data_IF_854966058148
#
_entry.id   IF_854966058148
#
_cell.length_a   1.000
_cell.length_b   1.000
_cell.length_c   1.000
_cell.angle_alpha   90.00
_cell.angle_beta   90.00
_cell.angle_gamma   90.00
#
_symmetry.space_group_name_H-M   'P 1'
#
loop_
_entity.id
_entity.type
_entity.pdbx_description
1 polymer ?
#
# COMPACT_ATOMS: atom_id res chain seq x y z
N UNK A 1 -31.83 12.22 32.51
CA UNK A 1 -31.50 13.36 33.99
C UNK A 1 -32.24 14.25 34.19
N UNK A 2 -32.38 14.82 35.04
CA UNK A 2 -32.76 16.00 35.27
C UNK A 2 -31.91 17.00 36.15
N UNK A 3 -32.19 18.63 35.52
CA UNK A 3 -31.33 19.55 36.63
C UNK A 3 -31.22 19.03 37.94
N UNK A 4 -29.35 19.35 38.19
CA UNK A 4 -29.28 19.28 39.87
C UNK A 4 -29.12 17.55 39.79
N UNK A 5 -29.00 16.56 39.01
CA UNK A 5 -28.97 15.33 39.15
C UNK A 5 -27.16 15.42 38.88
N UNK A 6 -26.46 14.63 39.67
CA UNK A 6 -25.30 14.19 39.99
C UNK A 6 -24.85 13.08 38.98
N UNK A 7 -24.12 13.32 37.80
CA UNK A 7 -23.67 11.82 36.98
C UNK A 7 -22.27 11.58 36.66
N UNK A 8 -21.79 10.33 36.96
CA UNK A 8 -21.10 9.79 36.65
C UNK A 8 -20.61 9.89 35.28
N UNK A 9 -18.97 9.51 34.97
CA UNK A 9 -18.78 9.25 33.79
C UNK A 9 -19.25 7.82 33.13
N UNK A 10 -19.91 7.62 31.84
CA UNK A 10 -20.65 6.36 31.40
C UNK A 10 -21.95 6.43 32.09
N UNK A 11 -22.92 7.30 32.81
CA UNK A 11 -24.01 7.48 33.14
C UNK A 11 -25.19 8.33 31.81
N UNK A 12 -25.85 7.44 31.54
CA UNK A 12 -27.16 7.63 30.53
C UNK A 12 -27.47 9.05 30.58
N UNK A 13 -26.85 9.78 29.92
CA UNK A 13 -28.00 11.30 30.15
C UNK A 13 -28.85 11.32 29.40
N UNK A 14 -29.19 10.80 28.05
CA UNK A 14 -29.93 10.61 27.48
C UNK A 14 -30.09 9.68 26.24
N UNK A 15 -31.32 9.19 25.74
CA UNK A 15 -31.22 8.81 24.36
C UNK A 15 -31.99 9.38 23.27
N UNK A 16 -31.23 9.19 22.53
CA UNK A 16 -31.25 10.05 21.03
C UNK A 16 -31.86 9.09 20.23
N UNK A 17 -33.38 9.34 19.90
CA UNK A 17 -34.09 8.35 18.56
C UNK A 17 -33.21 8.99 16.98
N UNK A 18 -32.95 8.27 16.53
CA UNK A 18 -33.07 8.92 14.68
C UNK A 18 -33.86 7.80 14.13
N UNK A 19 -33.84 8.07 12.38
CA UNK A 19 -34.37 7.56 11.74
C UNK A 19 -33.86 5.84 11.49
N UNK A 20 -32.52 5.65 12.16
CA UNK A 20 -31.86 4.14 11.88
C UNK A 20 -32.08 3.19 13.47
N UNK A 21 -31.99 4.28 14.26
CA UNK A 21 -32.05 3.25 15.85
C UNK A 21 -31.93 4.54 16.93
N UNK A 22 -32.42 4.31 17.98
CA UNK A 22 -32.01 4.45 19.06
C UNK A 22 -30.57 4.86 19.89
N UNK A 23 -30.05 5.78 20.48
CA UNK A 23 -28.80 5.58 21.11
C UNK A 23 -28.78 6.25 22.24
N UNK A 24 -27.72 5.28 23.09
CA UNK A 24 -28.08 5.78 24.63
C UNK A 24 -26.58 6.95 24.27
N UNK A 25 -26.90 7.87 25.04
CA UNK A 25 -26.28 9.49 25.05
C UNK A 25 -25.29 8.74 26.68
N UNK A 26 -24.05 9.21 26.70
CA UNK A 26 -23.21 8.76 27.97
C UNK A 26 -22.54 9.86 28.26
N UNK A 27 -22.54 10.32 29.85
CA UNK A 27 -21.72 11.33 30.29
C UNK A 27 -20.45 10.92 30.23
N UNK A 28 -19.60 12.13 29.33
CA UNK A 28 -18.27 11.96 29.86
C UNK A 28 -17.49 12.08 30.51
N UNK A 29 -17.89 12.81 31.29
CA UNK A 29 -17.54 13.34 32.46
C UNK A 29 -18.12 13.28 33.56
N UNK A 30 -17.35 13.47 35.46
CA UNK A 30 -18.44 13.60 36.07
C UNK A 30 -18.53 15.24 36.38
N UNK A 31 -19.97 14.93 36.94
CA UNK A 31 -20.52 16.53 37.27
C UNK A 31 -21.85 16.52 38.23
N UNK A 32 -22.62 17.43 38.36
CA UNK A 32 -23.86 17.72 37.97
C UNK A 32 -24.67 18.44 36.97
N UNK A 33 -25.58 18.05 36.51
CA UNK A 33 -26.71 18.78 35.34
C UNK A 33 -27.07 19.93 35.87
N UNK A 34 -26.10 20.76 34.97
CA UNK A 34 -26.41 22.92 35.96
C UNK A 34 -27.73 23.19 35.06
N UNK A 35 -28.25 22.76 33.44
CA UNK A 35 -29.15 23.13 32.74
C UNK A 35 -29.17 22.50 31.42
N UNK A 36 -30.71 21.89 31.27
CA UNK A 36 -31.20 21.03 30.08
C UNK A 36 -31.61 22.07 29.15
N UNK A 37 -30.89 22.38 27.90
CA UNK A 37 -31.01 23.26 27.15
C UNK A 37 -32.02 22.64 26.09
N UNK A 38 -32.24 20.91 25.58
CA UNK A 38 -32.95 20.65 24.85
C UNK A 38 -34.13 19.58 25.62
N UNK A 39 -35.43 20.09 25.94
CA UNK A 39 -35.92 19.63 26.54
C UNK A 39 -36.71 18.05 26.10
N UNK A 40 -36.73 17.18 26.87
CA UNK A 40 -37.72 15.73 26.32
C UNK A 40 -38.21 15.53 25.33
N UNK A 41 -38.52 14.85 24.60
CA UNK A 41 -39.29 14.76 23.03
C UNK A 41 -39.21 16.05 22.24
N UNK A 42 -38.27 16.50 22.35
CA UNK A 42 -37.78 17.86 21.04
C UNK A 42 -37.49 16.90 19.98
N UNK A 43 -37.90 17.45 18.67
CA UNK A 43 -37.64 16.73 17.49
C UNK A 43 -37.37 17.39 16.65
N UNK A 44 -36.22 17.16 15.79
CA UNK A 44 -35.50 17.72 14.86
C UNK A 44 -34.21 18.37 15.31
N UNK A 45 -33.76 18.22 16.55
CA UNK A 45 -32.51 18.79 17.16
C UNK A 45 -30.94 18.36 16.33
N UNK A 46 -30.47 19.59 15.55
CA UNK A 46 -29.12 19.40 14.88
C UNK A 46 -28.10 18.52 15.64
N UNK A 47 -27.49 17.74 14.55
CA UNK A 47 -25.96 17.11 15.29
C UNK A 47 -24.77 18.34 15.45
N UNK A 48 -24.67 18.08 17.17
CA UNK A 48 -23.67 18.98 17.48
C UNK A 48 -24.51 20.53 18.44
N UNK A 49 -25.51 20.32 18.47
CA UNK A 49 -26.29 20.99 18.87
C UNK A 49 -26.02 20.78 20.34
N UNK A 50 -26.06 21.85 21.65
CA UNK A 50 -25.78 21.69 22.55
C UNK A 50 -26.81 20.98 23.37
N UNK A 51 -27.18 19.91 24.26
CA UNK A 51 -28.60 19.67 24.63
C UNK A 51 -28.64 19.73 26.39
N UNK A 52 -27.54 19.91 27.11
CA UNK A 52 -27.27 20.42 28.62
C UNK A 52 -26.21 21.20 29.06
N UNK A 53 -26.11 21.44 29.56
CA UNK A 53 -24.75 22.06 30.37
C UNK A 53 -24.50 21.39 31.96
N UNK A 54 -23.37 21.01 31.83
CA UNK A 54 -22.70 19.84 32.73
C UNK A 54 -21.43 21.08 33.70
N UNK A 55 -22.19 20.92 35.11
CA UNK A 55 -20.75 21.89 35.94
C UNK A 55 -19.93 20.91 36.53
N UNK A 56 -19.02 21.40 36.69
CA UNK A 56 -17.38 20.61 37.57
C UNK A 56 -17.88 20.91 38.97
N UNK A 57 -17.48 20.23 39.74
CA UNK A 57 -17.00 20.61 41.32
C UNK A 57 -17.12 21.35 42.10
N UNK A 58 -17.75 22.45 42.55
CA UNK A 58 -17.64 23.83 42.82
C UNK A 58 -18.05 24.87 42.19
N UNK A 59 -18.77 24.78 40.96
CA UNK A 59 -19.45 26.07 39.77
C UNK A 59 -20.80 26.04 40.50
N UNK A 60 -21.49 27.05 40.41
CA UNK A 60 -22.29 27.67 41.26
C UNK A 60 -24.06 27.54 39.81
N UNK A 61 -25.00 27.87 40.04
CA UNK A 61 -25.69 27.53 39.16
C UNK A 61 -25.98 29.03 38.18
N UNK A 62 -24.99 30.03 38.68
CA UNK A 62 -24.91 31.35 37.78
C UNK A 62 -24.26 30.96 36.42
N UNK A 63 -22.86 30.06 36.51
CA UNK A 63 -22.40 29.80 35.55
C UNK A 63 -22.78 28.92 34.65
N UNK A 64 -24.24 28.46 35.16
CA UNK A 64 -24.85 27.48 33.92
C UNK A 64 -25.75 28.78 33.08
N UNK A 65 -26.04 29.60 33.91
CA UNK A 65 -26.84 30.51 33.04
C UNK A 65 -26.40 31.60 32.32
N UNK A 66 -24.95 31.68 32.19
CA UNK A 66 -23.57 32.54 31.55
C UNK A 66 -23.39 31.72 30.32
N UNK A 67 -22.92 30.49 30.63
CA UNK A 67 -23.27 29.28 29.33
C UNK A 67 -24.25 29.51 28.64
N UNK A 68 -25.27 29.19 29.12
CA UNK A 68 -26.80 28.87 28.30
C UNK A 68 -26.53 30.03 27.58
N UNK A 69 -26.05 31.71 27.30
CA UNK A 69 -26.35 33.09 27.36
C UNK A 69 -25.36 32.94 25.84
N UNK A 70 -24.66 32.16 25.96
CA UNK A 70 -22.91 32.37 25.20
C UNK A 70 -23.17 31.18 24.13
N UNK A 71 -23.77 29.95 24.62
CA UNK A 71 -24.71 29.42 23.50
C UNK A 71 -26.16 29.55 22.77
N UNK A 72 -26.39 30.27 23.05
CA UNK A 72 -28.10 31.08 22.91
C UNK A 72 -27.28 31.99 21.71
N UNK A 73 -25.81 32.76 21.67
CA UNK A 73 -25.46 33.83 21.43
C UNK A 73 -24.57 33.41 19.81
N UNK A 74 -24.20 32.38 19.96
CA UNK A 74 -23.31 31.92 18.62
C UNK A 74 -24.22 31.90 17.11
N UNK A 75 -23.64 32.53 15.86
CA UNK A 75 -24.29 32.84 14.89
C UNK A 75 -25.05 31.50 14.10
N UNK A 76 -25.87 31.34 14.16
CA UNK A 76 -26.96 30.80 13.27
C UNK A 76 -26.20 31.43 11.84
N UNK A 77 -26.15 30.44 10.48
CA UNK A 77 -25.82 30.61 9.65
C UNK A 77 -27.28 30.53 8.89
N UNK A 78 -27.45 32.01 8.43
CA UNK A 78 -28.67 32.48 7.89
C UNK A 78 -29.38 31.36 6.78
N UNK A 79 -30.59 30.13 7.26
CA UNK A 79 -31.34 29.71 6.28
C UNK A 79 -32.13 30.60 5.74
N UNK A 80 -31.99 30.50 4.02
CA UNK A 80 -32.56 31.33 2.87
C UNK A 80 -33.32 30.30 2.91
N UNK A 81 -34.98 31.32 2.70
CA UNK A 81 -35.87 30.26 2.03
C UNK A 81 -36.56 29.87 1.14
N UNK A 82 -36.53 28.60 0.85
CA UNK A 82 -36.65 27.81 -0.52
C UNK A 82 -38.10 28.36 -1.03
N UNK A 83 -37.86 29.02 -2.34
CA UNK A 83 -38.58 28.78 -3.16
C UNK A 83 -38.32 27.68 -3.75
N UNK A 84 -39.63 26.68 -4.13
CA UNK A 84 -39.43 25.26 -5.56
C UNK A 84 -39.00 26.01 -6.61
N UNK A 85 -37.53 25.26 -7.13
CA UNK A 85 -37.25 24.65 -8.58
C UNK A 85 -36.61 23.74 -8.48
N UNK A 86 -37.29 23.25 -9.40
CA UNK A 86 -36.68 21.98 -9.63
C UNK A 86 -35.18 21.60 -9.49
N UNK A 87 -35.09 20.75 -8.72
CA UNK A 87 -33.24 19.81 -8.32
C UNK A 87 -32.85 19.57 -9.84
N UNK A 88 -31.74 20.34 -9.93
CA UNK A 88 -30.43 19.62 -11.14
C UNK A 88 -30.40 18.22 -10.28
N UNK A 89 -30.58 17.47 -11.54
CA UNK A 89 -29.48 16.02 -10.89
C UNK A 89 -28.45 16.14 -10.52
N UNK A 90 -28.41 15.80 -9.20
CA UNK A 90 -26.64 15.43 -8.47
C UNK A 90 -25.84 14.67 -9.71
N UNK A 91 -24.93 15.93 -10.13
CA UNK A 91 -23.90 15.26 -10.69
C UNK A 91 -23.49 14.12 -10.11
N UNK A 92 -23.24 12.76 -10.41
CA UNK A 92 -22.22 11.69 -9.96
C UNK A 92 -21.00 12.50 -9.66
N UNK A 93 -20.42 11.79 -8.50
CA UNK A 93 -19.05 12.32 -7.74
C UNK A 93 -18.24 12.33 -8.96
N UNK A 94 -17.38 13.74 -9.39
CA UNK A 94 -16.56 13.63 -10.37
C UNK A 94 -15.30 12.38 -9.93
N UNK A 95 -15.25 11.66 -11.50
CA UNK A 95 -14.47 10.81 -10.98
C UNK A 95 -13.05 11.07 -10.34
N UNK A 96 -12.11 10.51 -10.03
CA UNK A 96 -10.53 10.71 -9.06
C UNK A 96 -10.11 11.51 -9.73
N UNK A 97 -9.59 13.10 -9.72
CA UNK A 97 -8.23 13.29 -11.03
C UNK A 97 -7.37 12.31 -11.17
N UNK A 98 -6.88 12.15 -12.48
CA UNK A 98 -6.07 11.39 -12.53
C UNK A 98 -4.90 11.88 -11.83
N UNK A 99 -4.16 10.71 -11.08
CA UNK A 99 -2.74 11.18 -10.21
C UNK A 99 -1.96 11.89 -11.63
N UNK A 100 -1.14 12.77 -11.00
CA UNK A 100 -0.36 13.32 -11.97
C UNK A 100 0.88 12.09 -12.33
N UNK A 101 1.39 12.36 -13.75
CA UNK A 101 1.69 11.24 -14.08
C UNK A 101 2.92 11.11 -13.67
N UNK A 102 3.67 9.79 -13.04
CA UNK A 102 5.29 9.74 -12.65
C UNK A 102 6.04 10.83 -13.04
N UNK A 103 7.04 10.98 -12.45
CA UNK A 103 8.29 11.88 -13.08
C UNK A 103 8.92 10.51 -14.01
N UNK A 104 9.33 11.10 -15.46
CA UNK A 104 9.73 10.56 -16.25
C UNK A 104 11.24 9.21 -16.05
N UNK A 105 11.43 8.54 -15.89
CA UNK A 105 12.57 7.28 -16.00
C UNK A 105 13.83 8.32 -15.93
N UNK A 106 14.96 8.67 -15.39
CA UNK A 106 16.46 9.10 -15.91
C UNK A 106 16.90 8.35 -16.87
N UNK A 107 17.11 8.54 -18.26
CA UNK A 107 17.79 8.30 -19.48
C UNK A 107 19.04 7.73 -18.94
N UNK A 108 19.88 6.53 -18.90
CA UNK A 108 21.14 6.35 -18.48
C UNK A 108 21.96 6.04 -19.47
N UNK A 109 23.04 6.37 -20.32
CA UNK A 109 23.94 6.59 -20.74
C UNK A 109 25.78 6.53 -20.80
N UNK A 110 25.79 6.67 -19.44
CA UNK A 110 26.85 6.27 -18.56
C UNK A 110 27.27 5.12 -18.87
N UNK A 111 28.35 4.28 -17.55
CA UNK A 111 28.86 2.83 -17.58
C UNK A 111 27.72 2.03 -16.91
N UNK A 112 27.73 0.71 -17.32
CA UNK A 112 26.92 0.00 -16.42
C UNK A 112 28.37 -1.44 -15.85
N UNK A 113 27.33 -1.30 -14.34
CA UNK A 113 28.27 -3.40 -13.91
C UNK A 113 27.34 -4.03 -13.59
N UNK A 114 27.80 -5.09 -13.71
CA UNK A 114 26.82 -6.35 -13.70
C UNK A 114 27.30 -7.29 -11.90
N UNK A 115 25.65 -6.93 -11.14
CA UNK A 115 25.88 -6.85 -10.17
C UNK A 115 23.77 -8.24 -9.89
N UNK A 116 24.19 -8.93 -9.12
CA UNK A 116 23.16 -9.32 -8.73
C UNK A 116 21.87 -8.74 -7.73
N UNK A 117 20.99 -9.22 -7.60
CA UNK A 117 19.58 -8.86 -7.30
C UNK A 117 19.94 -8.00 -5.70
N UNK A 118 20.85 -8.81 -4.93
CA UNK A 118 21.28 -8.74 -3.61
C UNK A 118 22.42 -8.02 -3.71
N UNK A 119 23.15 -7.69 -4.37
CA UNK A 119 23.96 -6.64 -4.24
C UNK A 119 23.81 -5.34 -4.18
N UNK A 120 23.09 -5.16 -5.43
CA UNK A 120 22.13 -3.85 -5.92
C UNK A 120 21.10 -3.37 -4.84
N UNK A 121 20.35 -4.62 -3.83
CA UNK A 121 19.40 -4.33 -2.52
C UNK A 121 20.75 -3.69 -1.42
N UNK A 122 22.00 -4.47 -1.49
CA UNK A 122 22.81 -3.88 -0.36
C UNK A 122 23.02 -2.52 -0.74
N UNK A 123 23.61 -2.32 -1.82
CA UNK A 123 24.38 -1.47 -2.11
C UNK A 123 23.31 -0.01 -1.89
N UNK A 124 21.91 0.20 -2.35
CA UNK A 124 21.26 0.87 -2.27
C UNK A 124 20.67 1.17 -0.63
N UNK A 125 20.89 0.32 -0.04
CA UNK A 125 20.74 0.71 1.75
C UNK A 125 22.04 1.33 1.88
N UNK A 126 23.32 0.92 1.42
CA UNK A 126 24.47 1.77 2.12
C UNK A 126 24.64 2.95 1.25
N UNK A 127 24.32 3.28 0.25
CA UNK A 127 24.44 4.44 -0.23
C UNK A 127 23.25 5.72 0.61
N UNK A 128 21.96 4.95 0.45
CA UNK A 128 20.92 5.78 1.33
C UNK A 128 21.29 6.37 2.60
N UNK A 129 21.82 5.10 3.52
CA UNK A 129 22.92 5.25 4.44
C UNK A 129 23.95 6.10 5.11
N UNK A 130 24.74 6.29 4.34
CA UNK A 130 26.17 7.51 3.42
C UNK A 130 25.14 8.61 3.46
N UNK A 131 24.24 8.30 2.64
CA UNK A 131 23.99 9.98 2.33
C UNK A 131 22.94 10.69 3.50
N UNK A 132 21.89 9.76 4.04
CA UNK A 132 21.60 10.43 5.08
C UNK A 132 21.95 9.70 6.90
N UNK A 133 22.13 10.71 7.65
CA UNK A 133 22.54 9.91 8.93
C UNK A 133 20.93 9.13 9.27
N UNK A 134 19.51 9.93 9.14
CA UNK A 134 18.67 9.05 9.90
C UNK A 134 17.72 7.95 9.10
N UNK A 135 18.37 7.49 8.22
CA UNK A 135 18.34 5.49 7.66
C UNK A 135 19.33 5.20 8.13
N UNK A 136 18.36 3.69 8.76
CA UNK A 136 18.85 2.50 9.54
C UNK A 136 17.96 1.23 9.22
N UNK A 137 18.87 0.23 9.69
CA UNK A 137 18.25 -1.12 9.09
C UNK A 137 18.25 -1.58 10.40
N UNK A 138 17.03 -2.45 10.13
CA UNK A 138 16.64 -3.22 11.93
C UNK A 138 15.76 -4.25 10.83
N UNK A 139 15.98 -5.36 11.82
CA UNK A 139 15.19 -6.77 11.36
C UNK A 139 15.81 -7.79 12.45
N UNK A 140 15.65 -9.07 12.06
CA UNK A 140 15.97 -10.58 12.59
C UNK A 140 17.44 -10.27 11.68
N UNK A 141 18.21 -10.70 12.54
CA UNK A 141 19.63 -11.41 12.08
C UNK A 141 20.28 -10.17 11.12
N UNK A 142 20.21 -9.31 11.09
CA UNK A 142 20.07 -8.30 9.53
C UNK A 142 22.37 -7.89 10.02
N UNK A 143 22.37 -7.66 11.48
CA UNK A 143 23.26 -6.97 12.05
C UNK A 143 24.69 -8.31 11.94
N UNK A 144 25.30 -9.13 13.11
CA UNK A 144 25.84 -9.79 13.30
C UNK A 144 25.94 -11.07 12.33
N UNK A 145 24.84 -11.53 11.84
CA UNK A 145 25.11 -12.65 11.03
C UNK A 145 24.47 -12.64 9.24
N UNK A 146 24.08 -10.77 9.01
CA UNK A 146 24.45 -10.43 7.99
C UNK A 146 23.57 -10.94 6.74
N UNK A 147 22.26 -10.87 7.45
CA UNK A 147 20.63 -10.91 6.69
C UNK A 147 21.20 -12.88 6.45
N UNK A 148 19.76 -13.11 6.66
CA UNK A 148 20.05 -14.78 6.29
C UNK A 148 20.02 -15.06 4.82
N UNK A 149 19.53 -13.82 3.88
CA UNK A 149 19.83 -13.99 2.11
C UNK A 149 21.00 -13.15 2.08
N UNK A 150 21.93 -12.62 3.56
CA UNK A 150 23.28 -11.85 3.20
C UNK A 150 23.17 -10.70 2.06
N UNK A 151 21.61 -10.25 2.41
CA UNK A 151 21.31 -8.52 1.98
C UNK A 151 22.04 -7.50 2.61
N UNK A 152 22.49 -7.41 3.75
CA UNK A 152 23.03 -6.84 4.90
C UNK A 152 24.69 -6.99 4.47
N UNK A 153 25.03 -7.54 4.12
CA UNK A 153 26.17 -7.84 4.28
C UNK A 153 27.59 -6.89 4.29
N UNK A 154 28.27 -6.69 5.42
CA UNK A 154 29.18 -5.61 5.69
C UNK A 154 28.69 -4.01 5.94
N UNK A 155 27.19 -3.77 5.99
CA UNK A 155 26.47 -2.78 6.64
C UNK A 155 27.01 -2.66 8.04
N UNK A 156 26.94 -3.85 8.98
CA UNK A 156 27.04 -3.65 10.19
C UNK A 156 28.61 -2.91 10.40
N UNK A 157 29.46 -3.71 10.20
CA UNK A 157 31.05 -2.99 9.74
C UNK A 157 31.23 -1.34 9.28
N UNK A 158 30.57 -1.15 8.48
CA UNK A 158 30.33 0.60 8.04
C UNK A 158 29.57 1.00 8.79
N UNK A 159 28.55 1.25 9.33
CA UNK A 159 27.95 1.62 10.23
C UNK A 159 27.90 1.88 11.23
N UNK A 160 27.89 0.49 11.75
CA UNK A 160 27.76 0.02 13.02
C UNK A 160 26.42 -0.34 13.97
N UNK A 161 26.49 -0.56 15.36
CA UNK A 161 25.13 -1.25 16.23
C UNK A 161 24.33 -0.18 16.65
N UNK A 162 24.18 0.98 16.14
CA UNK A 162 23.54 1.90 16.18
C UNK A 162 22.50 2.41 14.83
N UNK A 163 23.09 1.83 14.00
CA UNK A 163 22.37 1.61 12.47
C UNK A 163 22.03 0.43 11.50
N UNK A 164 22.78 -0.65 12.16
CA UNK A 164 22.33 -1.50 11.58
C UNK A 164 22.11 -2.74 13.22
N UNK A 165 20.31 -3.24 13.42
CA UNK A 165 20.04 -3.57 14.77
C UNK A 165 19.62 -4.92 14.56
N UNK A 166 20.35 -6.14 15.04
CA UNK A 166 19.43 -6.73 15.32
C UNK A 166 18.47 -6.99 16.22
N UNK A 167 17.35 -7.63 16.31
CA UNK A 167 15.98 -7.43 16.68
C UNK A 167 15.92 -8.79 17.29
N UNK A 168 14.94 -9.22 18.45
CA UNK A 168 14.36 -10.25 18.58
C UNK A 168 13.13 -10.63 17.48
N UNK A 169 13.20 -11.76 17.38
CA UNK A 169 12.07 -12.40 16.72
C UNK A 169 10.38 -11.99 17.10
N UNK A 170 10.09 -10.94 16.60
CA UNK A 170 8.82 -9.92 17.22
C UNK A 170 8.52 -9.46 16.11
N UNK A 171 7.87 -9.59 15.20
CA UNK A 171 7.48 -9.26 13.73
C UNK A 171 6.53 -7.83 14.46
N UNK A 172 5.79 -8.00 14.84
CA UNK A 172 4.71 -7.31 15.69
C UNK A 172 5.53 -5.46 16.68
N UNK A 173 6.00 -6.45 17.61
CA UNK A 173 7.40 -5.30 18.28
C UNK A 173 8.23 -4.42 17.34
N UNK A 174 8.88 -5.10 16.39
CA UNK A 174 9.76 -4.81 16.08
C UNK A 174 9.71 -3.76 14.82
N UNK A 175 8.79 -3.95 14.42
CA UNK A 175 7.79 -3.20 13.61
C UNK A 175 6.98 -1.80 13.83
N UNK A 176 6.46 -2.62 15.16
CA UNK A 176 6.24 -1.02 15.73
C UNK A 176 7.28 -0.21 16.30
N UNK A 177 8.17 -0.25 16.87
CA UNK A 177 9.58 0.25 17.27
C UNK A 177 10.14 0.81 15.83
N UNK A 178 10.09 0.43 14.24
CA UNK A 178 10.17 1.28 13.62
C UNK A 178 9.17 1.74 12.80
N UNK A 179 7.91 2.30 13.11
CA UNK A 179 6.84 2.89 12.85
C UNK A 179 7.25 4.05 14.29
N UNK A 180 7.36 3.97 15.26
CA UNK A 180 7.85 4.67 15.95
C UNK A 180 8.89 5.68 15.91
N UNK A 181 10.00 5.55 15.24
CA UNK A 181 10.89 5.70 15.35
C UNK A 181 10.97 6.69 13.88
N UNK A 182 10.13 6.11 12.76
CA UNK A 182 9.46 7.14 11.52
C UNK A 182 8.82 7.77 12.46
N UNK A 183 7.58 8.33 12.94
CA UNK A 183 7.15 8.82 13.73
C UNK A 183 8.22 10.45 14.23
N UNK A 184 9.20 9.81 14.63
CA UNK A 184 10.22 10.71 15.21
C UNK A 184 10.92 11.71 14.25
N UNK A 185 11.16 11.25 12.93
CA UNK A 185 11.59 12.05 11.43
C UNK A 185 12.76 10.93 11.09
N UNK A 186 13.13 9.81 11.74
CA UNK A 186 14.29 8.64 11.29
C UNK A 186 13.86 8.04 10.30
N UNK A 187 14.16 7.49 9.50
CA UNK A 187 13.94 6.52 8.27
C UNK A 187 14.52 5.36 8.30
N UNK A 188 13.65 4.58 8.96
CA UNK A 188 14.10 3.14 8.94
C UNK A 188 13.55 2.50 7.99
N UNK A 189 14.53 1.36 7.47
CA UNK A 189 14.38 0.11 6.87
C UNK A 189 14.37 -0.86 7.62
N UNK A 190 12.78 -1.59 7.82
CA UNK A 190 12.54 -3.25 9.04
C UNK A 190 12.15 -4.22 7.68
N UNK A 191 13.77 -4.96 7.61
CA UNK A 191 13.50 -6.01 6.88
C UNK A 191 12.91 -7.38 8.10
N UNK A 192 11.85 -7.92 7.28
CA UNK A 192 11.17 -9.22 7.81
C UNK A 192 12.05 -10.53 6.86
N UNK A 193 12.23 -11.33 7.58
CA UNK A 193 12.90 -12.37 6.93
C UNK A 193 12.17 -13.36 5.73
N UNK A 194 10.82 -13.33 5.80
CA UNK A 194 10.26 -13.36 4.93
C UNK A 194 8.83 -12.88 5.08
N UNK A 195 8.26 -11.64 4.31
CA UNK A 195 6.38 -11.64 4.05
C UNK A 195 5.47 -12.40 5.17
N UNK A 196 5.97 -13.73 4.76
CA UNK A 196 4.74 -14.60 5.35
C UNK A 196 4.96 -14.51 7.10
N UNK A 197 5.97 -14.23 7.42
CA UNK A 197 5.96 -13.56 9.10
C UNK A 197 5.69 -11.85 9.18
N UNK A 198 5.59 -11.32 8.38
CA UNK A 198 5.02 -9.75 7.95
C UNK A 198 3.77 -9.67 8.78
N UNK A 199 2.68 -10.97 8.54
CA UNK A 199 1.35 -10.87 9.02
C UNK A 199 1.47 -10.75 10.44
N UNK A 200 2.47 -11.20 11.13
CA UNK A 200 2.16 -10.76 13.20
C UNK A 200 2.49 -9.20 12.78
N UNK A 201 3.07 -8.19 11.94
CA UNK A 201 3.15 -7.00 11.95
C UNK A 201 1.93 -6.12 11.20
N UNK A 202 0.81 -6.79 10.70
CA UNK A 202 -0.03 -5.88 10.12
C UNK A 202 -0.88 -4.84 10.67
N UNK A 203 -0.97 -5.23 11.90
CA UNK A 203 -1.74 -4.02 12.88
C UNK A 203 -0.92 -2.68 12.49
N UNK A 204 0.79 -3.22 12.89
CA UNK A 204 1.75 -2.08 12.94
C UNK A 204 2.17 -1.34 11.11
N UNK A 205 1.31 -2.12 10.35
CA UNK A 205 2.12 -1.94 8.70
C UNK A 205 0.34 -0.95 8.77
N UNK A 206 -0.16 -1.52 8.82
CA UNK A 206 -2.18 -1.11 8.16
C UNK A 206 -2.45 0.14 9.27
N UNK A 207 -2.93 -0.23 10.33
CA UNK A 207 -3.11 0.93 11.12
C UNK A 207 -2.31 2.17 11.67
N UNK A 208 -1.04 1.53 12.14
CA UNK A 208 -0.11 2.39 12.64
C UNK A 208 0.52 3.20 11.47
N UNK A 209 1.34 2.24 10.72
CA UNK A 209 2.25 3.16 9.71
C UNK A 209 1.05 3.91 8.53
N UNK A 210 0.46 3.17 7.89
CA UNK A 210 -0.39 3.65 6.52
C UNK A 210 -1.92 4.63 7.48
N UNK A 211 -1.84 4.75 8.26
CA UNK A 211 -3.20 5.70 8.60
C UNK A 211 -3.08 6.71 9.62
N UNK A 212 -1.94 6.93 10.69
CA UNK A 212 -1.80 7.86 11.32
C UNK A 212 -1.28 9.30 10.57
N UNK A 213 -0.91 9.64 9.46
CA UNK A 213 -1.04 10.50 8.79
C UNK A 213 -1.92 11.21 8.57
N UNK A 214 -2.98 10.28 8.22
CA UNK A 214 -4.40 11.02 8.02
C UNK A 214 -4.85 11.17 9.29
N UNK A 215 -4.99 10.50 10.59
CA UNK A 215 -5.34 10.35 11.53
C UNK A 215 -4.78 11.82 12.08
N UNK A 216 -3.63 11.88 12.10
CA UNK A 216 -3.02 13.29 12.97
C UNK A 216 -3.37 14.18 11.93
N UNK A 217 -4.40 14.55 10.85
CA UNK A 217 -4.71 15.46 10.04
C UNK A 217 -3.08 16.22 9.42
N UNK A 218 -2.33 15.16 9.30
CA UNK A 218 -1.07 15.36 8.00
C UNK A 218 0.13 16.02 8.96
N UNK A 219 0.02 15.50 10.22
CA UNK A 219 1.15 16.04 11.48
C UNK A 219 1.83 15.42 11.38
N UNK A 220 1.66 13.89 11.32
CA UNK A 220 2.63 12.81 11.73
C UNK A 220 2.89 11.79 10.77
N UNK A 221 3.83 11.65 9.60
CA UNK A 221 4.11 11.06 8.88
C UNK A 221 5.03 9.99 9.35
N UNK A 222 5.30 8.74 8.19
CA UNK A 222 5.39 7.32 8.25
C UNK A 222 6.70 7.02 7.39
N UNK A 223 7.72 7.49 7.63
CA UNK A 223 8.73 7.52 6.07
C UNK A 223 9.41 6.35 6.29
N UNK A 224 9.25 4.85 6.43
CA UNK A 224 9.54 4.28 6.61
C UNK A 224 9.57 3.12 4.80
N UNK A 225 10.49 2.39 4.86
CA UNK A 225 10.09 1.09 3.91
C UNK A 225 10.37 -0.59 5.07
N UNK A 226 9.07 -1.40 4.71
CA UNK A 226 9.18 -2.58 5.14
C UNK A 226 9.89 -3.08 3.73
N UNK A 227 10.54 -4.45 4.33
CA UNK A 227 11.37 -4.95 2.68
C UNK A 227 11.47 -6.34 2.92
N UNK A 228 11.59 -7.55 2.21
CA UNK A 228 11.70 -9.03 2.64
C UNK A 228 11.03 -9.75 1.28
N UNK A 229 11.59 -11.02 1.45
CA UNK A 229 10.80 -12.01 0.81
C UNK A 229 9.60 -12.22 0.62
N UNK A 230 8.90 -11.95 -0.79
CA UNK A 230 7.96 -12.29 -0.87
C UNK A 230 7.32 -13.19 -2.02
N UNK A 231 6.32 -14.27 -2.17
CA UNK A 231 6.13 -15.27 -3.27
C UNK A 231 6.91 -16.68 -2.73
N UNK A 232 6.84 -17.31 -3.80
CA UNK A 232 7.45 -18.65 -3.30
C UNK A 232 8.62 -18.76 -3.48
N UNK A 233 9.29 -19.49 -2.63
CA UNK A 233 10.77 -19.86 -2.49
C UNK A 233 10.72 -21.51 -3.38
N UNK A 234 12.03 -22.14 -2.72
CA UNK A 234 12.28 -23.16 -3.42
C UNK A 234 11.65 -24.03 -2.33
N UNK A 235 10.78 -25.05 -2.44
CA UNK A 235 10.27 -26.27 -1.72
C UNK A 235 9.97 -25.64 0.04
N UNK A 236 9.44 -24.40 0.44
CA UNK A 236 9.03 -24.13 1.45
C UNK A 236 7.89 -24.51 1.99
N UNK A 237 7.01 -25.16 1.31
CA UNK A 237 5.08 -24.77 1.45
C UNK A 237 5.14 -24.12 1.56
N UNK A 238 3.36 -24.00 2.22
CA UNK A 238 2.17 -22.94 2.15
C UNK A 238 2.64 -21.99 2.95
N UNK A 239 2.94 -22.10 3.99
CA UNK A 239 3.34 -20.97 4.90
C UNK A 239 4.76 -19.85 4.73
N UNK A 240 5.10 -20.14 3.43
CA UNK A 240 6.35 -19.24 3.22
C UNK A 240 6.46 -19.30 2.08
N UNK A 241 5.41 -19.54 1.30
CA UNK A 241 5.82 -19.12 -0.45
C UNK A 241 3.49 -18.33 -0.94
N UNK A 242 3.63 -17.46 -0.28
CA UNK A 242 2.45 -16.58 0.28
C UNK A 242 2.95 -15.14 -1.05
N UNK A 243 2.04 -14.58 -1.66
CA UNK A 243 2.12 -13.47 -2.33
C UNK A 243 1.56 -12.07 -1.66
N UNK A 244 1.74 -11.74 -1.38
CA UNK A 244 1.34 -10.05 0.11
C UNK A 244 0.70 -8.70 -0.99
N UNK A 245 1.13 -9.15 -2.51
CA UNK A 245 0.78 -7.89 -3.22
C UNK A 245 -0.23 -7.22 -3.34
N UNK A 246 -1.27 -7.85 -3.62
CA UNK A 246 -2.92 -8.03 -3.28
C UNK A 246 -3.40 -7.25 -2.26
N UNK A 247 -2.59 -7.77 -1.22
CA UNK A 247 -3.10 -7.63 0.50
C UNK A 247 -2.79 -6.37 0.67
N UNK A 248 -1.61 -6.32 0.38
CA UNK A 248 -0.94 -4.72 0.94
C UNK A 248 -1.15 -3.59 -0.20
N UNK A 249 -1.72 -3.88 -1.38
CA UNK A 249 -2.16 -2.84 -2.50
C UNK A 249 -3.70 -2.34 -2.21
N UNK A 250 -4.17 -3.49 -1.64
CA UNK A 250 -5.50 -2.49 -0.99
C UNK A 250 -5.64 -1.86 -0.37
N UNK A 251 -4.57 -1.27 0.51
CA UNK A 251 -4.69 -0.71 1.84
C UNK A 251 -4.45 1.03 1.47
N UNK A 252 -5.06 1.39 1.36
CA UNK A 252 -5.00 3.45 1.55
C UNK A 252 -3.66 3.75 2.24
N UNK A 253 -2.98 4.73 2.26
CA UNK A 253 -1.76 5.16 2.67
C UNK A 253 -0.68 4.28 2.58
N UNK A 254 -0.44 2.84 2.07
CA UNK A 254 1.11 2.19 1.72
C UNK A 254 1.15 2.28 0.03
N UNK A 255 2.36 2.77 -0.39
CA UNK A 255 3.00 2.04 -1.63
C UNK A 255 3.48 1.38 -1.31
N UNK A 256 3.28 0.34 -3.04
CA UNK A 256 3.73 -1.35 -2.50
C UNK A 256 4.31 -1.61 -4.10
N UNK A 257 5.73 -1.88 -3.90
CA UNK A 257 6.33 -2.01 -4.84
C UNK A 257 6.95 -3.51 -5.05
N UNK A 258 7.51 -4.29 -6.33
CA UNK A 258 7.67 -5.26 -6.46
C UNK A 258 8.89 -5.44 -7.84
N UNK A 259 9.84 -5.35 -7.77
CA UNK A 259 11.09 -5.46 -8.66
C UNK A 259 11.50 -6.57 -9.35
N UNK A 260 11.67 -6.93 -10.46
CA UNK A 260 12.27 -7.72 -10.90
C UNK A 260 14.11 -8.06 -11.66
N UNK A 261 14.41 -6.52 -12.06
CA UNK A 261 15.54 -6.54 -12.59
C UNK A 261 16.15 -5.88 -10.88
N UNK A 262 18.00 -6.14 -10.99
CA UNK A 262 18.67 -5.36 -10.48
C UNK A 262 18.93 -4.36 -10.17
N UNK A 263 18.53 -3.85 -11.46
CA UNK A 263 18.77 -1.67 -11.80
C UNK A 263 17.38 -1.39 -11.00
N UNK A 264 16.22 -2.32 -11.32
CA UNK A 264 15.47 -1.81 -10.77
C UNK A 264 15.15 -1.95 -9.16
N UNK A 265 15.32 -2.81 -8.76
CA UNK A 265 15.68 -3.47 -7.15
C UNK A 265 16.46 -2.08 -6.45
N UNK A 266 17.61 -1.94 -7.37
CA UNK A 266 18.48 -0.69 -6.61
C UNK A 266 18.00 0.53 -6.76
N UNK A 267 17.33 0.98 -7.43
CA UNK A 267 16.49 2.40 -8.20
C UNK A 267 15.18 2.89 -7.94
N UNK A 268 14.49 1.66 -6.89
CA UNK A 268 13.46 1.58 -6.71
C UNK A 268 13.23 1.81 -4.73
N UNK A 269 14.42 0.85 -4.49
CA UNK A 269 14.78 0.86 -3.12
C UNK A 269 14.92 2.48 -2.86
N UNK A 270 16.23 2.80 -3.35
CA UNK A 270 16.98 4.30 -2.91
C UNK A 270 15.47 5.41 -3.03
N UNK A 271 14.40 5.22 -3.88
CA UNK A 271 13.18 5.87 -4.64
C UNK A 271 11.96 5.60 -2.85
N UNK A 272 12.11 4.71 -2.62
CA UNK A 272 11.68 4.22 -1.42
C UNK A 272 11.85 4.56 0.19
N UNK A 273 12.91 4.25 -0.11
CA UNK A 273 13.79 5.49 1.57
C UNK A 273 13.86 6.93 1.52
N UNK A 274 13.82 6.98 0.55
CA UNK A 274 13.69 8.66 0.34
C UNK A 274 11.97 9.18 0.18
N UNK A 275 10.88 8.38 -0.10
CA UNK A 275 9.29 8.42 0.18
C UNK A 275 9.17 9.47 1.39
N UNK A 276 8.30 9.98 1.74
CA UNK A 276 7.73 10.61 3.09
C UNK A 276 6.54 9.49 3.72
N UNK A 277 6.50 8.79 2.86
CA UNK A 277 5.13 7.92 2.65
C UNK A 277 5.75 5.99 3.58
N UNK A 278 4.84 5.48 3.51
CA UNK A 278 5.13 3.66 3.89
C UNK A 278 5.38 3.32 2.75
N UNK A 279 6.56 2.05 2.77
CA UNK A 279 6.16 1.49 1.25
C UNK A 279 6.71 0.17 1.73
N UNK A 280 6.01 -0.06 1.08
CA UNK A 280 6.09 -2.09 1.06
C UNK A 280 6.88 -2.86 0.22
N UNK A 281 7.85 -2.71 0.22
CA UNK A 281 8.82 -3.69 -0.98
C UNK A 281 8.93 -4.83 -0.56
N UNK A 282 8.46 -5.47 -1.49
CA UNK A 282 8.52 -7.25 -1.77
C UNK A 282 9.24 -7.41 -3.00
N UNK A 283 10.48 -8.62 -2.27
CA UNK A 283 11.23 -8.69 -3.00
C UNK A 283 10.70 -10.20 -3.62
N UNK A 284 12.03 -10.96 -4.33
CA UNK A 284 11.74 -12.15 -4.62
C UNK A 284 13.07 -13.24 -4.27
N UNK A 285 13.03 -14.34 -3.32
CA UNK A 285 14.36 -14.92 -2.83
C UNK A 285 14.83 -15.86 -4.34
N UNK A 286 14.16 -16.03 -5.65
CA UNK A 286 14.48 -16.35 -6.26
C UNK A 286 15.77 -15.64 -7.47
N UNK A 287 15.21 -14.22 -7.49
CA UNK A 287 15.79 -13.60 -7.87
C UNK A 287 16.98 -13.13 -7.18
N UNK A 288 17.44 -12.95 -5.80
CA UNK A 288 18.22 -12.88 -4.90
C UNK A 288 19.97 -13.35 -6.01
N UNK A 289 20.08 -14.06 -6.39
CA UNK A 289 21.18 -14.71 -7.16
C UNK A 289 21.26 -14.33 -8.66
N UNK A 290 20.03 -14.09 -9.06
CA UNK A 290 20.18 -13.27 -10.52
C UNK A 290 20.81 -12.38 -10.57
N UNK A 291 22.02 -12.30 -12.31
CA UNK A 291 22.44 -10.94 -12.55
C UNK A 291 21.91 -9.85 -13.16
N UNK A 292 22.45 -8.75 -13.45
CA UNK A 292 21.64 -7.99 -14.64
C UNK A 292 23.02 -6.76 -14.29
N UNK A 293 22.56 -6.23 -15.46
CA UNK A 293 23.39 -4.70 -15.66
C UNK A 293 22.56 -3.86 -14.87
N UNK A 294 23.64 -2.95 -14.02
CA UNK A 294 22.79 -1.84 -13.35
C UNK A 294 23.70 -0.48 -14.01
N UNK A 295 23.41 0.52 -13.64
CA UNK A 295 24.29 1.93 -13.69
C UNK A 295 25.04 2.16 -12.76
N UNK A 296 26.46 2.63 -13.18
CA UNK A 296 27.39 2.74 -12.16
C UNK A 296 27.49 3.86 -11.54
N UNK A 297 26.21 3.62 -11.08
CA UNK A 297 26.09 5.48 -9.69
C UNK A 297 25.91 5.46 -8.86
N UNK A 298 26.13 6.25 -7.76
CA UNK A 298 25.47 6.50 -6.37
C UNK A 298 24.14 7.15 -6.69
N UNK A 299 23.67 7.91 -7.76
CA UNK A 299 22.71 8.41 -8.02
C UNK A 299 21.65 8.00 -8.17
N UNK A 300 21.87 6.84 -8.89
CA UNK A 300 20.60 5.85 -9.49
C UNK A 300 19.27 5.91 -8.91
N UNK A 301 18.15 6.42 -9.32
CA UNK A 301 16.89 6.40 -8.83
C UNK A 301 16.12 5.76 -9.89
N UNK A 302 14.64 5.33 -9.31
CA UNK A 302 13.33 4.94 -10.58
C UNK A 302 12.59 5.51 -10.01
N UNK A 303 11.70 5.98 -10.65
CA UNK A 303 10.57 6.57 -9.69
C UNK A 303 9.33 5.75 -9.49
N UNK A 304 8.40 5.86 -8.03
CA UNK A 304 7.30 5.16 -7.80
C UNK A 304 6.71 5.17 -8.54
N UNK A 305 5.85 4.31 -8.83
CA UNK A 305 4.28 4.69 -9.67
C UNK A 305 4.42 4.22 -11.45
N UNK A 306 5.99 4.37 -12.13
CA UNK A 306 6.35 3.70 -12.99
C UNK A 306 6.46 2.83 -13.79
N UNK A 307 5.80 2.21 -14.71
CA UNK A 307 6.10 0.66 -15.17
C UNK A 307 7.02 0.96 -16.25
N UNK A 308 7.73 0.05 -16.84
CA UNK A 308 8.44 -0.58 -17.86
C UNK A 308 8.05 -0.89 -19.35
N UNK A 309 8.46 -0.94 -20.24
CA UNK A 309 7.81 -2.11 -21.45
C UNK A 309 9.55 -2.23 -21.08
N UNK A 310 10.02 -3.46 -21.01
CA UNK A 310 11.26 -4.49 -20.84
C UNK A 310 10.89 -5.07 -22.73
N UNK A 311 9.87 -5.19 -23.17
CA UNK A 311 9.81 -6.05 -24.39
C UNK A 311 8.93 -4.80 -25.34
N UNK A 312 8.92 -4.45 -26.37
CA UNK A 312 8.27 -3.80 -27.28
C UNK A 312 7.40 -4.87 -28.29
N UNK A 313 6.50 -4.99 -28.09
CA UNK A 313 5.37 -5.48 -29.12
C UNK A 313 3.90 -4.92 -29.65
N UNK A 314 3.52 -5.71 -30.65
CA UNK A 314 2.16 -5.22 -31.23
C UNK A 314 0.51 -5.75 -31.39
N UNK A 315 1.01 -7.32 -30.92
CA UNK A 315 -0.34 -7.93 -31.32
C UNK A 315 -0.91 -8.73 -29.43
N UNK A 316 0.04 -8.66 -28.55
CA UNK A 316 -0.57 -8.84 -27.13
C UNK A 316 0.86 -7.73 -26.60
N UNK A 317 -0.44 -7.38 -24.95
CA UNK A 317 0.22 -7.04 -24.12
C UNK A 317 0.03 -7.87 -22.77
N UNK A 318 1.55 -8.32 -22.71
CA UNK A 318 1.76 -9.28 -21.22
C UNK A 318 2.02 -8.19 -20.15
N UNK A 319 1.12 -7.75 -18.94
CA UNK A 319 1.93 -7.44 -18.10
C UNK A 319 2.06 -8.11 -16.75
N UNK A 320 3.13 -7.78 -16.17
CA UNK A 320 3.85 -8.42 -14.78
C UNK A 320 4.81 -7.77 -14.14
N UNK A 321 4.20 -8.23 -12.88
CA UNK A 321 5.88 -8.27 -11.84
C UNK A 321 6.68 -9.34 -11.16
N UNK A 322 7.80 -8.55 -10.66
CA UNK A 322 8.62 -9.53 -9.85
C UNK A 322 9.19 -10.94 -10.69
N UNK A 323 8.91 -11.83 -10.43
CA UNK A 323 9.70 -13.16 -11.28
C UNK A 323 9.06 -13.65 -12.29
N UNK A 324 7.62 -12.90 -12.39
CA UNK A 324 6.61 -13.03 -13.59
C UNK A 324 7.25 -12.41 -14.82
N UNK A 325 8.12 -11.55 -14.91
CA UNK A 325 8.36 -10.61 -15.74
C UNK A 325 8.97 -11.22 -16.56
N UNK A 326 10.36 -12.26 -15.50
CA UNK A 326 11.36 -13.39 -16.41
C UNK A 326 10.39 -14.73 -16.95
N UNK A 327 9.52 -14.88 -16.52
CA UNK A 327 8.57 -15.93 -17.19
C UNK A 327 7.63 -15.29 -18.60
N UNK A 328 7.63 -13.85 -18.56
CA UNK A 328 6.71 -12.96 -19.32
C UNK A 328 7.94 -13.10 -20.56
N UNK A 329 9.05 -13.06 -20.47
CA UNK A 329 9.91 -12.43 -21.30
C UNK A 329 10.44 -13.85 -21.63
N UNK A 330 10.50 -14.93 -21.61
CA UNK A 330 10.56 -16.18 -21.84
C UNK A 330 9.35 -16.67 -22.95
N UNK A 331 8.31 -16.26 -22.35
CA UNK A 331 7.13 -16.49 -23.57
C UNK A 331 6.90 -16.01 -24.29
N UNK A 332 7.17 -14.57 -24.37
CA UNK A 332 7.77 -13.74 -25.81
C UNK A 332 8.75 -13.91 -26.54
N UNK A 333 9.54 -15.18 -26.13
CA UNK A 333 10.61 -15.36 -26.97
C UNK A 333 10.05 -16.80 -28.04
N UNK A 334 8.78 -17.23 -26.92
CA UNK A 334 8.18 -18.54 -27.74
C UNK A 334 6.92 -18.09 -28.70
N UNK A 335 6.58 -16.74 -28.26
CA UNK A 335 5.54 -16.22 -29.13
C UNK A 335 5.97 -15.70 -30.49
N UNK A 336 7.27 -15.36 -30.29
CA UNK A 336 7.70 -14.37 -31.07
C UNK A 336 8.36 -15.62 -32.54
N UNK A 337 8.81 -16.67 -32.46
CA UNK A 337 8.71 -17.91 -32.66
C UNK A 337 7.43 -18.45 -33.76
N UNK A 338 6.10 -18.03 -32.91
CA UNK A 338 5.22 -18.57 -33.54
C UNK A 338 4.52 -17.22 -34.16
N UNK A 339 5.11 -16.06 -34.77
CA UNK A 339 4.75 -15.01 -35.35
C UNK A 339 3.95 -13.92 -34.48
N UNK A 340 3.63 -13.79 -33.22
CA UNK A 340 3.03 -13.09 -32.26
C UNK A 340 3.82 -12.68 -31.33
N UNK A 341 3.74 -11.21 -31.74
CA UNK A 341 4.60 -10.22 -31.00
C UNK A 341 4.17 -9.63 -29.80
N UNK A 342 4.55 -10.02 -28.80
CA UNK A 342 3.91 -9.60 -27.10
C UNK A 342 5.05 -7.88 -26.86
N UNK A 343 4.09 -7.25 -26.30
CA UNK A 343 4.86 -6.35 -25.70
C UNK A 343 4.81 -6.79 -24.26
N UNK A 344 5.80 -6.66 -23.70
CA UNK A 344 5.95 -7.20 -22.01
C UNK A 344 6.22 -5.35 -21.11
N UNK A 345 5.51 -5.73 -20.29
CA UNK A 345 5.23 -5.00 -18.83
C UNK A 345 6.06 -4.91 -18.17
N UNK A 346 6.87 -4.68 -16.96
CA UNK A 346 7.40 -4.58 -15.71
C UNK A 346 6.23 -3.38 -15.43
N UNK A 347 5.43 -4.17 -14.23
CA UNK A 347 4.79 -2.96 -13.48
C UNK A 347 5.60 -2.42 -12.64
N UNK A 348 6.27 -3.14 -12.01
CA UNK A 348 7.87 -2.25 -11.10
C UNK A 348 6.38 -2.24 -9.41
N UNK A 349 5.78 -1.19 -9.42
CA UNK A 349 4.95 -0.79 -8.39
C UNK A 349 3.34 -0.79 -8.74
N UNK A 350 2.68 -2.21 -8.13
CA UNK A 350 1.44 -2.04 -8.21
C UNK A 350 1.00 -1.08 -7.07
N UNK A 351 1.23 -0.22 -5.77
CA UNK A 351 1.00 0.61 -5.56
C UNK A 351 1.46 2.05 -5.78
N UNK A 352 1.59 3.17 -6.29
CA UNK A 352 0.48 3.23 -7.52
C UNK A 352 0.60 2.86 -8.65
N UNK A 353 -0.39 2.34 -9.19
CA UNK A 353 -0.56 1.40 -10.45
C UNK A 353 -0.25 2.50 -11.37
N UNK A 354 0.79 2.25 -12.22
CA UNK A 354 0.96 2.49 -13.97
C UNK A 354 -0.13 2.78 -14.95
N UNK A 355 -1.71 3.13 -14.37
CA UNK A 355 -2.31 2.62 -15.87
C UNK A 355 -2.17 2.77 -16.53
N UNK A 356 -1.74 4.36 -16.85
CA UNK A 356 -1.32 4.78 -18.17
C UNK A 356 -0.27 4.21 -19.42
N UNK A 357 0.50 4.00 -18.55
CA UNK A 357 1.47 2.87 -19.72
C UNK A 357 0.66 1.27 -19.82
N UNK A 358 -0.37 1.01 -19.46
CA UNK A 358 -0.73 -0.46 -19.33
C UNK A 358 -1.89 -0.10 -20.64
N UNK A 359 -2.44 1.03 -20.12
CA UNK A 359 -4.01 1.75 -21.10
C UNK A 359 -3.28 2.27 -22.72
N UNK A 360 -2.15 2.57 -22.93
CA UNK A 360 -1.58 3.27 -23.68
C UNK A 360 -0.86 2.00 -24.70
N UNK A 361 -0.55 0.52 -24.14
CA UNK A 361 -0.31 -0.65 -24.57
C UNK A 361 -1.56 -1.24 -25.20
N UNK A 362 -2.37 -1.23 -24.20
CA UNK A 362 -3.45 -2.01 -24.83
C UNK A 362 -4.09 -1.15 -26.05
N UNK A 363 -4.55 -0.08 -26.15
CA UNK A 363 -4.63 0.76 -27.03
C UNK A 363 -3.92 0.75 -28.93
N UNK A 364 -2.68 -0.11 -27.87
CA UNK A 364 -1.75 -0.52 -29.40
C UNK A 364 -2.01 -1.85 -29.87
N UNK A 365 -1.80 -2.88 -28.71
CA UNK A 365 -1.86 -4.77 -28.95
C UNK A 365 -3.44 -4.83 -28.74
N UNK A 366 -4.53 -4.61 -28.57
CA UNK A 366 -5.86 -4.75 -28.15
C UNK A 366 -5.68 -5.63 -27.14
N UNK A 367 -4.57 -6.05 -26.65
CA UNK A 367 -5.22 -7.61 -26.04
C UNK A 367 -4.18 -7.44 -24.59
N UNK A 368 -4.89 -7.78 -23.30
CA UNK A 368 -4.21 -7.74 -22.11
C UNK A 368 -4.08 -9.45 -21.47
N UNK A 369 -2.70 -9.87 -21.64
CA UNK A 369 -2.48 -10.93 -20.67
C UNK A 369 -1.73 -10.39 -19.40
N UNK A 370 -2.90 -10.76 -17.82
CA UNK A 370 -2.05 -10.04 -16.73
C UNK A 370 -1.20 -11.52 -16.20
N UNK A 371 -0.08 -11.54 -15.76
CA UNK A 371 0.16 -12.51 -15.05
C UNK A 371 1.14 -12.34 -13.45
N UNK A 372 0.74 -12.34 -12.71
CA UNK A 372 1.13 -12.70 -11.49
C UNK A 372 1.02 -13.84 -10.44
N UNK A 373 2.43 -14.73 -9.84
CA UNK A 373 2.60 -15.62 -8.90
C UNK A 373 1.32 -15.90 -7.68
N UNK A 374 0.75 -14.43 -7.57
CA UNK A 374 -0.27 -14.91 -6.66
C UNK A 374 -1.49 -15.35 -6.89
N UNK A 375 -2.66 -16.23 -6.11
CA UNK A 375 -4.03 -16.41 -6.14
C UNK A 375 -4.93 -15.61 -7.55
N UNK A 376 -5.64 -16.32 -7.99
CA UNK A 376 -6.42 -15.74 -8.70
C UNK A 376 -7.24 -14.14 -8.17
N UNK A 377 -7.83 -15.32 -7.41
CA UNK A 377 -8.89 -14.43 -6.46
C UNK A 377 -8.31 -12.76 -6.14
N UNK A 378 -9.21 -11.94 -6.26
CA UNK A 378 -8.61 -10.76 -5.43
C UNK A 378 -7.15 -10.29 -5.95
N UNK A 379 -7.01 -10.86 -6.93
CA UNK A 379 -5.64 -10.49 -7.61
C UNK A 379 -4.81 -9.04 -7.89
N UNK A 380 -4.22 -8.89 -8.57
CA UNK A 380 -3.72 -7.50 -9.24
C UNK A 380 -4.22 -7.85 -10.96
N UNK A 381 -4.66 -8.89 -11.52
CA UNK A 381 -4.95 -8.92 -12.93
C UNK A 381 -6.21 -8.55 -12.69
N UNK A 382 -7.47 -8.51 -11.48
CA UNK A 382 -8.75 -8.43 -11.39
C UNK A 382 -8.72 -6.90 -11.58
N UNK A 383 -7.95 -6.01 -11.09
CA UNK A 383 -7.71 -4.63 -11.11
C UNK A 383 -7.33 -4.18 -12.15
N UNK A 384 -6.48 -4.60 -12.89
CA UNK A 384 -5.92 -4.20 -14.49
C UNK A 384 -7.16 -4.73 -15.17
N UNK A 385 -7.78 -5.86 -15.06
CA UNK A 385 -9.21 -6.13 -15.83
C UNK A 385 -10.08 -4.91 -15.86
N UNK A 386 -10.34 -4.53 -14.52
CA UNK A 386 -11.48 -3.80 -14.30
C UNK A 386 -11.04 -2.37 -14.45
N UNK A 387 -9.83 -1.91 -14.27
CA UNK A 387 -9.33 -0.82 -14.89
C UNK A 387 -9.34 -0.31 -16.60
N UNK A 388 -9.20 -1.50 -17.44
CA UNK A 388 -9.39 -1.63 -18.44
C UNK A 388 -10.56 -1.36 -19.11
N UNK A 389 -11.67 -2.31 -18.23
CA UNK A 389 -12.99 -2.01 -18.63
C UNK A 389 -13.34 -0.37 -18.54
N UNK A 390 -13.03 -0.16 -17.25
CA UNK A 390 -13.51 1.19 -17.32
C UNK A 390 -12.93 2.41 -18.10
N UNK A 391 -11.78 2.29 -18.59
CA UNK A 391 -10.08 3.48 -19.39
C UNK A 391 -10.29 3.08 -21.00
N UNK A 392 -10.91 1.70 -21.20
CA UNK A 392 -9.83 1.39 -22.64
C UNK A 392 -10.98 0.12 -22.84
N UNK A 393 -12.29 -0.14 -22.44
CA UNK A 393 -13.39 -1.14 -23.37
C UNK A 393 -13.18 -1.17 -25.08
N UNK A 394 -13.45 -0.24 -25.80
CA UNK A 394 -13.25 0.31 -26.76
C UNK A 394 -12.19 -0.17 -28.07
N UNK A 395 -10.93 -0.67 -26.89
CA UNK A 395 -9.67 -0.96 -27.81
C UNK A 395 -9.71 -2.83 -27.53
N UNK A 396 -10.76 -3.40 -26.75
CA UNK A 396 -10.07 -4.63 -26.19
C UNK A 396 -10.94 -5.88 -27.45
N UNK A 397 -10.14 -6.20 -28.17
CA UNK A 397 -10.85 -7.72 -28.78
C UNK A 397 -10.77 -8.59 -28.55
N UNK A 398 -9.92 -8.95 -27.08
CA UNK A 398 -10.16 -10.20 -26.70
C UNK A 398 -10.48 -10.04 -24.72
N UNK A 399 -11.62 -10.48 -24.06
CA UNK A 399 -11.25 -10.45 -22.57
C UNK A 399 -9.80 -10.47 -22.27
N UNK A 400 -9.92 -9.72 -20.86
CA UNK A 400 -8.94 -10.17 -20.36
C UNK A 400 -8.20 -11.52 -19.99
N UNK A 401 -6.94 -11.83 -20.19
CA UNK A 401 -6.50 -13.03 -19.71
C UNK A 401 -5.73 -13.30 -18.66
N UNK A 402 -6.22 -14.04 -17.31
CA UNK A 402 -5.32 -13.65 -15.85
C UNK A 402 -4.41 -15.66 -16.14
N UNK A 403 -2.76 -15.13 -15.74
CA UNK A 403 -2.44 -16.62 -15.53
C UNK A 403 -1.90 -16.26 -13.79
N UNK A 404 -1.97 -16.76 -13.32
CA UNK A 404 -2.00 -16.73 -11.87
C UNK A 404 -1.37 -17.93 -11.35
N UNK A 405 -1.10 -18.23 -9.81
CA UNK A 405 -0.84 -19.37 -9.38
C UNK A 405 -2.23 -20.17 -8.97
N UNK A 406 -2.14 -21.58 -8.76
CA UNK A 406 -3.73 -22.40 -8.41
C UNK A 406 -4.00 -22.09 -7.40
N UNK A 407 -5.36 -21.93 -7.20
CA UNK A 407 -5.95 -21.70 -6.22
C UNK A 407 -5.81 -23.02 -5.02
N UNK A 408 -4.52 -22.93 -4.14
CA UNK A 408 -4.15 -23.97 -3.41
C UNK A 408 -3.27 -23.53 -2.50
N UNK A 409 -3.30 -24.21 -1.35
CA UNK A 409 -1.61 -23.55 -0.37
C UNK A 409 -0.47 -24.22 -1.47
N UNK A 410 0.42 -23.79 -1.14
CA UNK A 410 1.87 -24.10 -2.30
C UNK A 410 2.23 -25.15 -1.37
N UNK A 411 2.46 -26.76 -2.41
CA UNK A 411 2.49 -27.66 -1.99
C UNK A 411 4.26 -28.09 -1.51
N UNK A 412 4.74 -28.69 -0.95
CA UNK A 412 5.89 -28.87 -0.91
C UNK A 412 6.89 -30.06 -1.63
N UNK A 413 6.01 -30.83 -2.14
CA UNK A 413 7.16 -31.25 -3.57
C UNK A 413 7.22 -31.28 -4.73
N UNK A 414 8.19 -30.65 -5.05
CA UNK A 414 8.45 -30.52 -6.61
C UNK A 414 7.68 -29.81 -7.76
N UNK A 415 7.57 -31.41 -8.00
CA UNK A 415 6.70 -31.73 -8.93
C UNK A 415 4.97 -30.95 -8.93
N UNK A 416 4.50 -30.66 -7.73
CA UNK A 416 3.26 -29.96 -7.18
C UNK A 416 3.26 -28.80 -6.87
N UNK A 417 4.34 -28.36 -6.54
CA UNK A 417 5.18 -26.43 -6.49
C UNK A 417 5.31 -25.85 -7.95
N UNK A 418 5.74 -26.94 -8.94
CA UNK A 418 5.85 -26.50 -10.28
C UNK A 418 4.37 -26.17 -11.10
N UNK A 419 3.32 -27.13 -10.56
CA UNK A 419 1.96 -27.23 -11.25
C UNK A 419 1.31 -25.94 -10.00
N UNK A 420 1.52 -25.79 -9.16
CA UNK A 420 1.11 -24.30 -8.17
C UNK A 420 1.21 -23.13 -9.08
N UNK A 421 2.51 -23.16 -9.82
CA UNK A 421 3.04 -21.77 -10.14
C UNK A 421 3.08 -21.61 -11.50
N UNK A 422 2.40 -20.33 -11.72
CA UNK A 422 2.31 -19.86 -13.29
C UNK A 422 3.81 -20.19 -14.47
N UNK A 423 3.94 -20.82 -14.91
CA UNK A 423 4.98 -21.03 -16.31
C UNK A 423 4.51 -20.39 -17.82
N UNK A 424 5.63 -20.59 -18.27
CA UNK A 424 6.00 -19.65 -19.59
C UNK A 424 4.44 -19.98 -20.42
N UNK A 425 4.82 -21.19 -20.02
CA UNK A 425 4.01 -21.91 -21.33
C UNK A 425 2.92 -21.70 -21.22
N UNK A 426 1.87 -21.70 -19.57
CA UNK A 426 0.76 -20.99 -19.36
C UNK A 426 0.20 -19.47 -19.71
N UNK A 427 1.70 -18.59 -19.91
CA UNK A 427 1.45 -17.37 -20.69
C UNK A 427 1.40 -17.13 -22.36
N UNK A 428 1.92 -17.99 -22.59
CA UNK A 428 2.01 -18.52 -23.78
C UNK A 428 0.45 -19.08 -24.78
N UNK A 429 0.17 -20.34 -23.56
CA UNK A 429 -1.51 -20.60 -24.13
C UNK A 429 -2.89 -19.53 -23.70
N UNK A 430 -2.67 -18.80 -22.89
CA UNK A 430 -3.32 -17.41 -22.92
C UNK A 430 -3.00 -16.34 -23.61
N UNK A 431 -1.85 -15.99 -24.33
CA UNK A 431 -1.32 -15.11 -25.37
C UNK A 431 -2.50 -15.32 -26.62
N UNK A 432 -2.10 -16.77 -26.85
CA UNK A 432 -2.58 -17.29 -27.99
C UNK A 432 -4.11 -17.31 -28.11
N UNK A 433 -4.74 -17.65 -26.70
CA UNK A 433 -6.23 -17.42 -27.02
C UNK A 433 -6.35 -16.07 -27.28
N UNK A 434 -5.98 -15.38 -26.42
CA UNK A 434 -6.96 -13.84 -26.60
C UNK A 434 -6.49 -13.36 -28.15
N UNK A 435 -4.78 -13.77 -29.30
CA UNK A 435 -4.98 -13.48 -29.89
C UNK A 435 -5.71 -14.44 -31.08
N UNK A 436 -6.27 -15.49 -30.44
CA UNK A 436 -7.15 -16.59 -31.65
C UNK A 436 -6.42 -17.43 -32.47
N UNK A 437 -5.03 -17.69 -31.77
CA UNK A 437 -4.46 -17.97 -32.72
C UNK A 437 -3.68 -19.98 -32.04
#
# INVERSE_FOLDING_TARGET
VKEGDTVAAGDVMAEIETDKATMEFEATDEGVIGKILVPEGTEGVAVNEPIAILLEEGEDASAAEDAAKEAESAPAEKKSQSSKEEAPAEKAPAAPKAAEAPEPEPEWDGAMKSQTVREALRDAMAEEMRRDGRVFLMGEEVAQYQGAYKISQGLLDEFGDKRVIDTPITEHGFAGLGVGAAFTGLRPIVEFMTFNFAMQAMDQIINSAAKTLYMSGGQMGAPIVFRGPNGAAARVGAQHSQCYASWYAHCPGLKVVSPYSAADAKGLLKSAIRDPNPVIFLENEILYGKTFDVPDTDDWTVPLGKAKIVRSGTDVTIAAFSIMVGKALEAAETLAEAGISAEVIDLRTIRPLDTATVIESVKKTNRLVSVEEGWPFAGIGSELGMMLMEQAFDYLDAPVARVAGADVPMPYAANLEALALPQADHIVQAARAVCYR
#
